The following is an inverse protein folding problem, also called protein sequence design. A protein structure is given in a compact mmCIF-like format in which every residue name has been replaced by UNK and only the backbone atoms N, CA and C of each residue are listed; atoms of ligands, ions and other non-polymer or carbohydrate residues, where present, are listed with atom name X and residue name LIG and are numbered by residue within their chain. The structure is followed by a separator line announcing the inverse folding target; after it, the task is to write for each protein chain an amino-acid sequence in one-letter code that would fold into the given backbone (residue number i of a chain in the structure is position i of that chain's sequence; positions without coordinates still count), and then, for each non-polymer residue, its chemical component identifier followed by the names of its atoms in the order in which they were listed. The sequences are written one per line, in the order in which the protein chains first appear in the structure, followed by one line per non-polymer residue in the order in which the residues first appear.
data_IF_792389977894
#
_entry.id   IF_792389977894
#
_cell.length_a   1.000
_cell.length_b   1.000
_cell.length_c   1.000
_cell.angle_alpha   90.00
_cell.angle_beta   90.00
_cell.angle_gamma   90.00
#
_symmetry.space_group_name_H-M   'P 1'
#
loop_
_entity.id
_entity.type
_entity.pdbx_description
1 polymer ?
#
# COMPACT_ATOMS: atom_id res chain seq x y z
N UNK A 1 22.70 -21.22 -21.54
CA UNK A 1 21.28 -20.24 -20.54
C UNK A 1 20.51 -20.07 -21.72
N UNK A 2 18.88 -20.26 -21.97
CA UNK A 2 18.50 -19.54 -23.35
C UNK A 2 18.01 -18.09 -22.28
N UNK A 3 18.00 -17.06 -23.25
CA UNK A 3 17.13 -15.69 -23.08
C UNK A 3 16.22 -15.50 -21.84
N UNK A 4 14.87 -16.47 -22.22
CA UNK A 4 14.06 -16.73 -21.04
C UNK A 4 14.28 -16.96 -19.45
N UNK A 5 15.40 -18.26 -19.65
CA UNK A 5 16.13 -18.21 -18.27
C UNK A 5 16.67 -17.28 -17.74
N UNK A 6 17.37 -16.40 -18.63
CA UNK A 6 18.09 -15.59 -17.84
C UNK A 6 17.37 -13.93 -17.43
N UNK A 7 16.70 -13.82 -17.88
CA UNK A 7 15.34 -12.54 -17.88
C UNK A 7 14.19 -13.47 -16.16
N UNK A 8 14.16 -14.80 -16.33
CA UNK A 8 13.36 -15.30 -14.95
C UNK A 8 15.01 -15.35 -13.84
N UNK A 9 16.31 -15.82 -14.00
CA UNK A 9 16.69 -15.71 -12.77
C UNK A 9 16.99 -13.92 -12.58
N UNK A 10 17.16 -13.31 -13.69
CA UNK A 10 17.03 -11.33 -12.90
C UNK A 10 16.51 -11.36 -12.26
N UNK A 11 14.83 -11.39 -13.13
CA UNK A 11 13.57 -10.66 -12.58
C UNK A 11 12.98 -11.17 -10.82
N UNK A 12 13.59 -12.54 -10.44
CA UNK A 12 13.03 -13.68 -9.60
C UNK A 12 13.49 -12.71 -8.40
N UNK A 13 14.72 -12.82 -8.15
CA UNK A 13 15.03 -11.25 -7.13
C UNK A 13 14.21 -10.54 -6.39
N UNK A 14 13.83 -9.46 -7.54
CA UNK A 14 12.88 -8.43 -7.47
C UNK A 14 11.76 -8.73 -7.09
N UNK A 15 10.80 -9.88 -7.65
CA UNK A 15 9.65 -9.97 -7.56
C UNK A 15 9.48 -10.69 -6.01
N UNK A 16 10.28 -11.52 -5.68
CA UNK A 16 10.24 -12.21 -4.58
C UNK A 16 10.49 -10.92 -2.88
N UNK A 17 11.16 -9.93 -3.77
CA UNK A 17 11.70 -9.23 -2.39
C UNK A 17 10.21 -8.30 -1.94
N UNK A 18 9.55 -8.20 -4.01
CA UNK A 18 8.46 -7.29 -3.55
C UNK A 18 7.35 -7.76 -2.70
N UNK A 19 6.95 -9.25 -3.10
CA UNK A 19 5.98 -10.09 -3.19
C UNK A 19 6.14 -10.17 -1.48
N UNK A 20 7.25 -10.63 -0.95
CA UNK A 20 7.80 -11.24 0.62
C UNK A 20 7.51 -9.51 1.19
N UNK A 21 7.85 -8.05 0.81
CA UNK A 21 8.06 -7.37 1.56
C UNK A 21 6.12 -6.36 1.41
N UNK A 22 5.91 -6.50 0.23
CA UNK A 22 4.03 -6.18 0.45
C UNK A 22 3.42 -7.08 1.74
N UNK A 23 3.53 -8.47 1.80
CA UNK A 23 3.05 -9.58 2.84
C UNK A 23 3.32 -8.84 3.89
N UNK A 24 4.95 -8.86 4.65
CA UNK A 24 5.26 -8.87 5.81
C UNK A 24 5.00 -7.46 6.18
N UNK A 25 4.75 -6.16 5.34
CA UNK A 25 4.46 -4.57 5.57
C UNK A 25 3.01 -4.64 5.87
N UNK A 26 1.59 -5.55 4.94
CA UNK A 26 0.40 -5.26 5.48
C UNK A 26 0.01 -6.22 6.95
N UNK A 27 0.72 -7.33 6.69
CA UNK A 27 0.48 -8.29 8.25
C UNK A 27 0.97 -7.89 9.49
N UNK A 28 2.44 -7.02 9.54
CA UNK A 28 2.79 -6.53 10.01
C UNK A 28 1.91 -4.93 10.67
N UNK A 29 1.57 -4.09 9.59
CA UNK A 29 1.07 -3.23 9.27
C UNK A 29 -0.69 -3.65 10.60
N UNK A 30 -1.37 -4.16 9.93
CA UNK A 30 -2.49 -4.47 10.49
C UNK A 30 -2.13 -5.14 12.00
N UNK A 31 -1.14 -6.03 12.39
CA UNK A 31 -1.35 -6.79 14.09
C UNK A 31 -0.60 -5.46 14.88
N UNK A 32 0.06 -4.47 14.24
CA UNK A 32 0.28 -3.33 14.95
C UNK A 32 -0.93 -2.46 15.22
N UNK A 33 -1.92 -2.59 14.27
CA UNK A 33 -2.83 -1.50 14.72
C UNK A 33 -3.87 -2.82 15.58
N UNK A 34 -4.01 -3.78 15.51
CA UNK A 34 -4.88 -4.09 16.06
C UNK A 34 -4.11 -4.48 17.58
N UNK A 35 -2.72 -4.33 18.17
CA UNK A 35 -1.93 -4.64 19.10
C UNK A 35 -2.48 -2.99 19.59
N UNK A 36 -1.89 -1.95 19.03
CA UNK A 36 -2.35 -0.60 19.55
C UNK A 36 -3.41 -0.27 20.10
N UNK A 37 -4.91 -0.78 19.47
CA UNK A 37 -6.28 -0.42 19.37
C UNK A 37 -6.93 -1.12 20.41
N UNK A 38 -6.22 -2.10 20.53
CA UNK A 38 -7.04 -3.31 21.17
C UNK A 38 -7.78 -2.88 22.73
N UNK A 39 -7.28 -2.56 23.77
CA UNK A 39 -7.68 -1.79 24.38
C UNK A 39 -8.18 -0.71 24.29
N UNK A 40 -7.98 0.76 23.33
CA UNK A 40 -9.33 1.63 22.91
C UNK A 40 -10.32 1.06 22.12
N UNK A 41 -10.90 -0.54 22.50
CA UNK A 41 -12.28 -0.32 21.61
C UNK A 41 -11.74 -2.08 20.52
N UNK A 42 -10.94 -2.05 19.90
CA UNK A 42 -10.78 -3.28 18.71
C UNK A 42 -11.21 -4.67 19.54
N UNK A 43 -10.94 -4.37 21.12
CA UNK A 43 -10.68 -6.15 21.66
C UNK A 43 -12.59 -6.65 21.74
N UNK A 44 -13.33 -5.35 21.92
CA UNK A 44 -14.84 -5.02 21.83
C UNK A 44 -15.80 -6.04 20.70
N UNK A 45 -14.69 -5.60 19.77
CA UNK A 45 -14.81 -6.79 18.13
C UNK A 45 -14.38 -7.73 17.66
N UNK A 46 -13.60 -8.41 18.89
CA UNK A 46 -13.16 -10.12 18.52
C UNK A 46 -14.32 -10.70 17.81
N UNK A 47 -13.88 -11.40 17.02
CA UNK A 47 -15.12 -12.29 16.09
C UNK A 47 -15.12 -13.38 17.09
N UNK A 48 -13.76 -14.05 17.82
CA UNK A 48 -14.38 -15.36 18.26
C UNK A 48 -13.75 -15.31 19.93
N UNK A 49 -14.82 -16.23 20.52
CA UNK A 49 -14.14 -16.07 21.74
C UNK A 49 -12.31 -16.55 22.16
N UNK A 50 -12.84 -17.98 21.37
CA UNK A 50 -11.08 -18.28 22.07
C UNK A 50 -9.97 -18.04 21.22
N UNK A 51 -9.06 -17.79 21.77
CA UNK A 51 -7.95 -17.01 21.56
C UNK A 51 -6.87 -18.17 20.22
N UNK A 52 -5.87 -17.73 19.35
CA UNK A 52 -5.59 -18.23 18.63
C UNK A 52 -4.02 -19.35 19.38
N UNK A 53 -4.82 -21.14 18.68
CA UNK A 53 -3.56 -21.58 19.87
C UNK A 53 -2.07 -21.23 19.81
N UNK A 54 -1.39 -22.18 20.70
CA UNK A 54 -0.22 -21.63 20.68
C UNK A 54 0.76 -22.41 19.86
N UNK A 55 1.57 -21.39 19.44
CA UNK A 55 2.02 -22.37 18.24
C UNK A 55 1.60 -21.14 16.56
N UNK A 56 0.25 -21.44 17.07
CA UNK A 56 -0.38 -21.03 15.51
C UNK A 56 0.02 -19.91 14.84
N UNK A 57 0.62 -18.46 15.35
CA UNK A 57 0.88 -17.28 14.83
C UNK A 57 2.30 -17.79 13.82
N UNK A 58 3.21 -18.63 14.64
CA UNK A 58 4.75 -19.10 14.37
C UNK A 58 4.15 -19.37 12.54
N UNK A 59 3.24 -21.14 12.38
CA UNK A 59 3.28 -21.76 11.58
C UNK A 59 2.12 -20.93 10.78
N UNK A 60 1.22 -19.99 10.67
CA UNK A 60 0.78 -19.29 9.74
C UNK A 60 1.72 -18.17 9.29
N UNK A 61 2.87 -16.90 9.90
CA UNK A 61 3.72 -16.69 9.60
C UNK A 61 4.96 -17.80 8.63
N UNK A 62 5.02 -18.37 9.18
CA UNK A 62 6.22 -19.57 7.96
C UNK A 62 5.66 -20.27 7.32
N UNK A 63 4.18 -20.40 7.13
CA UNK A 63 3.40 -21.06 5.70
C UNK A 63 3.00 -19.91 4.96
N UNK A 64 3.35 -18.61 5.35
CA UNK A 64 3.10 -17.41 4.65
C UNK A 64 4.36 -17.02 4.05
N UNK A 65 5.37 -17.14 4.09
CA UNK A 65 6.44 -17.12 3.72
C UNK A 65 6.59 -18.22 2.87
N UNK A 66 6.13 -18.96 3.15
CA UNK A 66 6.63 -20.64 1.89
C UNK A 66 5.58 -20.10 0.86
N UNK A 67 4.45 -19.45 1.06
CA UNK A 67 3.73 -19.18 -0.50
C UNK A 67 4.03 -17.71 -0.75
N UNK A 68 4.53 -16.96 0.10
CA UNK A 68 5.65 -15.65 -0.86
C UNK A 68 6.66 -16.38 -1.64
N UNK A 69 7.45 -16.84 -1.51
CA UNK A 69 8.22 -17.86 -2.30
C UNK A 69 7.27 -18.22 -3.66
N UNK A 70 6.48 -19.72 -3.32
CA UNK A 70 5.76 -20.01 -4.42
C UNK A 70 5.10 -18.81 -5.59
N UNK A 71 4.34 -17.96 -4.69
CA UNK A 71 3.81 -16.38 -5.47
C UNK A 71 5.18 -15.87 -6.52
N UNK A 72 6.34 -15.92 -5.93
CA UNK A 72 7.27 -15.04 -6.52
C UNK A 72 7.79 -15.98 -7.31
N UNK A 73 7.74 -16.98 -7.42
CA UNK A 73 8.39 -18.06 -8.65
C UNK A 73 7.52 -17.68 -9.62
N UNK A 74 6.39 -18.25 -9.65
CA UNK A 74 5.03 -17.89 -10.43
C UNK A 74 4.95 -16.58 -11.19
N UNK A 75 4.87 -15.45 -10.46
CA UNK A 75 4.78 -14.04 -10.78
C UNK A 75 6.09 -13.80 -11.86
N UNK A 76 7.31 -14.44 -11.34
CA UNK A 76 8.46 -14.12 -12.17
C UNK A 76 7.70 -14.70 -13.76
N UNK A 77 6.92 -15.85 -14.19
CA UNK A 77 6.72 -16.07 -15.18
C UNK A 77 6.38 -14.92 -16.15
N UNK A 78 5.22 -14.10 -15.36
CA UNK A 78 5.19 -12.49 -15.74
C UNK A 78 6.22 -11.55 -16.44
N UNK A 79 7.39 -11.76 -16.24
CA UNK A 79 8.21 -10.74 -16.36
C UNK A 79 8.90 -11.26 -17.87
N UNK A 80 8.77 -12.92 -17.59
CA UNK A 80 9.24 -13.56 -19.14
C UNK A 80 8.12 -14.06 -20.37
N UNK A 81 7.34 -13.32 -19.58
CA UNK A 81 5.79 -13.50 -20.49
C UNK A 81 5.71 -12.21 -21.19
N UNK A 82 5.50 -11.13 -20.48
CA UNK A 82 6.38 -9.60 -20.96
C UNK A 82 7.40 -9.41 -22.19
N UNK A 83 8.66 -9.77 -21.63
CA UNK A 83 9.70 -10.20 -22.26
C UNK A 83 9.66 -10.48 -23.77
N UNK A 84 8.69 -11.99 -24.13
CA UNK A 84 8.56 -12.68 -25.09
C UNK A 84 7.66 -12.25 -25.94
N UNK A 85 6.81 -11.36 -25.26
CA UNK A 85 5.47 -10.59 -25.75
C UNK A 85 4.37 -11.32 -26.01
N UNK A 86 4.65 -12.54 -25.09
CA UNK A 86 3.00 -13.26 -24.51
C UNK A 86 1.98 -12.46 -24.33
N UNK A 87 2.21 -11.84 -23.05
CA UNK A 87 1.28 -10.64 -22.30
C UNK A 87 1.68 -8.83 -22.80
N UNK A 88 1.20 -7.95 -22.19
CA UNK A 88 1.11 -6.52 -22.38
C UNK A 88 1.26 -6.16 -21.21
N UNK A 89 2.65 -5.46 -20.55
CA UNK A 89 2.66 -4.67 -19.41
C UNK A 89 3.48 -3.47 -20.32
N UNK A 90 2.24 -2.32 -20.38
CA UNK A 90 3.04 -1.21 -20.58
C UNK A 90 3.04 -0.05 -19.57
N UNK A 91 4.10 0.58 -19.46
CA UNK A 91 4.64 1.85 -18.72
C UNK A 91 3.84 3.21 -19.01
N UNK A 92 3.72 3.55 -20.05
CA UNK A 92 3.27 5.10 -20.79
C UNK A 92 1.58 4.83 -20.97
N UNK A 93 1.05 5.98 -19.99
CA UNK A 93 -0.41 6.51 -20.52
C UNK A 93 -0.41 6.39 -22.11
N UNK A 94 0.30 7.18 -22.81
CA UNK A 94 -0.17 7.20 -24.17
C UNK A 94 -0.86 6.09 -25.11
N UNK A 95 -0.47 4.84 -24.58
CA UNK A 95 -0.82 3.25 -25.42
C UNK A 95 -2.81 3.22 -25.17
N UNK A 96 -2.97 3.48 -23.84
CA UNK A 96 -4.38 3.58 -23.53
C UNK A 96 -5.25 4.36 -22.49
N UNK A 97 -4.25 5.37 -22.54
CA UNK A 97 -4.52 6.47 -20.95
C UNK A 97 -4.99 6.12 -20.00
N UNK A 98 -5.50 7.40 -18.82
CA UNK A 98 -5.98 6.90 -17.63
C UNK A 98 -7.14 6.15 -17.31
N UNK A 99 -8.20 6.18 -18.06
CA UNK A 99 -9.14 5.43 -18.20
C UNK A 99 -9.25 4.33 -18.53
N UNK A 100 -8.32 3.78 -19.75
CA UNK A 100 -8.12 2.22 -19.45
C UNK A 100 -7.14 1.54 -18.67
N UNK A 101 -6.78 2.15 -17.87
CA UNK A 101 -5.82 1.88 -16.47
C UNK A 101 -7.12 1.52 -15.63
N UNK A 102 -8.20 2.63 -14.83
CA UNK A 102 -8.80 2.71 -14.21
C UNK A 102 -10.04 1.16 -14.52
N UNK A 103 -10.45 1.62 -15.67
CA UNK A 103 -11.00 0.19 -16.12
C UNK A 103 -10.63 -0.91 -16.51
N UNK A 104 -9.70 -1.29 -16.29
CA UNK A 104 -8.57 -2.73 -16.47
C UNK A 104 -8.42 -2.72 -15.04
N UNK A 105 -8.05 -2.35 -14.45
CA UNK A 105 -7.64 -2.34 -12.76
C UNK A 105 -9.32 -2.66 -12.17
N UNK A 106 -10.27 -2.04 -12.08
CA UNK A 106 -11.82 -2.73 -12.06
C UNK A 106 -12.43 -4.20 -12.68
N UNK A 107 -11.80 -3.93 -13.49
CA UNK A 107 -11.92 -5.62 -14.18
C UNK A 107 -10.96 -6.62 -14.39
N UNK A 108 -9.94 -6.36 -13.51
CA UNK A 108 -9.04 -7.44 -12.86
C UNK A 108 -9.69 -7.59 -11.63
N UNK A 109 -10.10 -6.57 -10.85
CA UNK A 109 -10.74 -6.93 -8.99
C UNK A 109 -11.86 -7.91 -9.05
N UNK A 110 -12.83 -7.62 -10.06
CA UNK A 110 -13.75 -8.56 -10.55
C UNK A 110 -14.00 -9.73 -11.06
N UNK A 111 -12.80 -10.00 -12.31
CA UNK A 111 -12.19 -11.26 -12.60
C UNK A 111 -11.56 -11.99 -11.52
N UNK A 112 -10.71 -11.46 -10.64
CA UNK A 112 -10.14 -11.84 -9.32
C UNK A 112 -11.02 -12.48 -8.50
N UNK A 113 -11.78 -11.60 -7.96
CA UNK A 113 -13.26 -11.98 -7.13
C UNK A 113 -13.63 -13.23 -7.92
N UNK A 114 -14.30 -13.06 -8.66
CA UNK A 114 -14.84 -14.17 -9.49
C UNK A 114 -14.17 -15.52 -9.99
N UNK A 115 -12.76 -15.52 -10.16
CA UNK A 115 -11.85 -16.63 -10.03
C UNK A 115 -11.91 -17.20 -8.84
N UNK A 116 -11.61 -16.45 -7.97
CA UNK A 116 -11.56 -16.74 -5.94
C UNK A 116 -12.98 -17.46 -5.87
N UNK A 117 -13.79 -16.96 -5.97
CA UNK A 117 -15.11 -17.54 -5.35
C UNK A 117 -15.14 -18.91 -5.55
N UNK A 118 -15.41 -19.32 -6.94
CA UNK A 118 -15.07 -20.86 -7.74
C UNK A 118 -14.04 -21.67 -7.64
N UNK A 119 -12.63 -21.01 -7.13
CA UNK A 119 -11.52 -21.82 -7.19
C UNK A 119 -11.98 -22.28 -5.49
N UNK A 120 -11.83 -21.12 -4.90
CA UNK A 120 -12.47 -21.67 -3.43
C UNK A 120 -13.02 -22.15 -3.14
N UNK A 121 -14.79 -22.46 -3.40
CA UNK A 121 -16.09 -22.98 -3.54
C UNK A 121 -15.46 -24.46 -3.68
N UNK A 122 -14.82 -24.75 -4.92
CA UNK A 122 -14.29 -25.93 -5.51
C UNK A 122 -13.15 -26.81 -4.23
N UNK A 123 -12.29 -25.78 -3.63
CA UNK A 123 -11.02 -26.36 -2.87
C UNK A 123 -11.94 -27.14 -1.59
N UNK A 124 -12.88 -26.59 -1.02
CA UNK A 124 -13.75 -26.80 0.26
C UNK A 124 -14.53 -28.06 -0.32
N UNK A 125 -14.31 -28.47 -1.57
CA UNK A 125 -14.86 -30.10 -2.16
C UNK A 125 -14.42 -31.23 -1.22
N UNK A 126 -15.14 -31.92 -0.46
CA UNK A 126 -14.50 -32.87 -0.35
C UNK A 126 -13.36 -34.03 -0.39
N UNK A 127 -13.21 -33.67 -1.57
CA UNK A 127 -11.84 -34.50 -2.51
C UNK A 127 -11.07 -33.78 -2.51
N UNK A 128 -10.48 -32.27 -2.41
CA UNK A 128 -10.34 -31.34 -2.64
C UNK A 128 -9.48 -30.75 -1.40
N UNK A 129 -10.77 -30.36 -0.73
CA UNK A 129 -10.21 -29.54 0.62
C UNK A 129 -8.74 -29.69 1.75
N UNK A 130 -8.80 -31.72 1.31
CA UNK A 130 -7.36 -31.84 2.33
C UNK A 130 -6.39 -31.61 1.63
N UNK A 131 -5.94 -31.48 0.67
CA UNK A 131 -5.11 -30.94 -0.30
C UNK A 131 -4.81 -29.57 -0.20
N UNK A 132 -5.91 -29.03 -0.94
CA UNK A 132 -5.85 -27.80 -0.89
C UNK A 132 -5.96 -26.40 0.17
N UNK A 133 -6.96 -26.74 0.94
CA UNK A 133 -7.20 -25.87 1.54
C UNK A 133 -7.36 -25.92 3.12
N UNK A 134 -7.15 -27.27 3.68
CA UNK A 134 -7.21 -27.54 4.48
C UNK A 134 -5.86 -26.97 5.75
N UNK A 135 -4.64 -26.67 5.07
CA UNK A 135 -3.46 -26.03 5.65
C UNK A 135 -4.02 -24.36 6.18
N UNK A 136 -4.87 -23.90 5.14
CA UNK A 136 -5.43 -22.53 5.45
C UNK A 136 -6.34 -22.66 6.72
N UNK A 137 -7.19 -23.66 6.42
CA UNK A 137 -8.20 -23.96 7.71
C UNK A 137 -7.40 -24.28 9.21
N UNK A 138 -6.37 -24.72 9.37
CA UNK A 138 -5.65 -24.82 10.34
C UNK A 138 -5.45 -23.55 11.24
N UNK A 139 -6.09 -22.22 10.74
CA UNK A 139 -5.79 -21.26 11.21
C UNK A 139 -7.49 -20.73 11.83
N UNK A 140 -7.78 -21.49 12.62
CA UNK A 140 -9.64 -21.65 12.77
C UNK A 140 -9.64 -20.21 14.10
N UNK A 141 -9.02 -19.43 14.48
CA UNK A 141 -8.78 -18.16 14.82
C UNK A 141 -8.22 -17.23 13.98
N UNK A 142 -8.16 -16.93 12.50
CA UNK A 142 -7.23 -16.73 12.03
C UNK A 142 -6.69 -15.11 12.51
N UNK A 143 -5.33 -14.94 12.13
CA UNK A 143 -4.38 -13.76 12.70
C UNK A 143 -3.76 -12.78 11.38
N UNK A 144 -3.71 -11.83 11.50
CA UNK A 144 -3.39 -11.41 10.24
C UNK A 144 -1.86 -12.20 9.22
N UNK A 145 -1.20 -13.00 9.90
CA UNK A 145 -0.35 -13.73 9.35
C UNK A 145 -0.86 -15.15 8.64
N UNK A 146 -2.31 -15.36 8.71
CA UNK A 146 -2.78 -16.01 8.16
C UNK A 146 -3.16 -16.17 6.49
N UNK A 147 -2.63 -14.46 6.22
CA UNK A 147 -3.16 -14.10 4.65
C UNK A 147 -2.44 -15.37 3.75
N UNK A 148 -1.43 -15.38 3.52
CA UNK A 148 -0.91 -16.41 2.88
C UNK A 148 -0.80 -18.23 3.51
N UNK A 149 -1.41 -18.28 4.64
CA UNK A 149 -0.94 -19.31 4.97
C UNK A 149 -1.75 -20.73 4.17
N UNK A 150 -1.33 -20.94 3.08
CA UNK A 150 -2.10 -21.74 2.16
C UNK A 150 -1.38 -22.81 1.81
N UNK A 151 -1.69 -24.05 1.15
CA UNK A 151 -1.06 -25.39 0.81
C UNK A 151 -0.37 -24.65 -0.39
N UNK A 152 0.51 -25.61 -0.62
CA UNK A 152 1.39 -25.21 -1.91
C UNK A 152 0.34 -25.67 -3.39
N UNK A 153 -0.17 -26.39 -3.92
CA UNK A 153 -1.26 -26.40 -4.57
C UNK A 153 -2.25 -25.22 -4.76
N UNK A 154 -2.72 -24.96 -3.09
CA UNK A 154 -3.26 -23.98 -2.88
C UNK A 154 -3.16 -22.49 -3.58
N UNK A 155 -1.69 -22.35 -3.23
CA UNK A 155 -0.97 -20.77 -3.74
C UNK A 155 -0.79 -20.81 -5.02
N UNK A 156 -0.33 -22.08 -5.81
CA UNK A 156 0.19 -22.19 -7.19
C UNK A 156 -1.35 -21.91 -7.65
N UNK A 157 -2.61 -22.31 -7.41
CA UNK A 157 -4.01 -21.83 -8.25
C UNK A 157 -4.26 -20.35 -7.70
N UNK A 158 -3.85 -19.97 -6.96
CA UNK A 158 -4.02 -18.22 -5.91
C UNK A 158 -3.53 -17.70 -7.14
N UNK A 159 -1.86 -17.84 -7.79
CA UNK A 159 -1.08 -17.21 -7.82
C UNK A 159 -1.52 -17.42 -9.32
N UNK A 160 -1.57 -18.52 -10.00
CA UNK A 160 -2.02 -18.76 -11.47
C UNK A 160 -2.86 -17.41 -12.11
N UNK A 161 -3.56 -16.94 -11.44
CA UNK A 161 -4.96 -15.72 -11.97
C UNK A 161 -4.31 -14.75 -12.74
N UNK A 162 -3.21 -14.06 -11.90
CA UNK A 162 -2.50 -12.96 -12.90
C UNK A 162 -1.98 -13.03 -14.32
N UNK A 163 -1.15 -14.00 -14.57
CA UNK A 163 -0.47 -14.46 -16.02
C UNK A 163 -1.65 -14.12 -16.44
N UNK A 164 -2.48 -15.52 -15.58
CA UNK A 164 -4.13 -16.30 -16.66
C UNK A 164 -4.71 -14.95 -17.23
N UNK A 165 -4.78 -14.01 -16.69
CA UNK A 165 -5.56 -12.45 -16.46
C UNK A 165 -4.66 -12.20 -17.88
N UNK A 166 -3.71 -11.75 -17.26
CA UNK A 166 -2.83 -10.88 -18.39
C UNK A 166 -2.70 -11.65 -20.01
N UNK A 167 -2.69 -12.78 -20.05
CA UNK A 167 -3.22 -13.29 -21.67
C UNK A 167 -3.77 -12.89 -22.33
N UNK A 168 -5.07 -12.09 -21.91
CA UNK A 168 -6.10 -11.46 -22.33
C UNK A 168 -6.26 -10.41 -22.37
N UNK A 169 -5.93 -9.49 -21.30
CA UNK A 169 -5.92 -7.97 -21.10
C UNK A 169 -4.85 -7.26 -20.30
N UNK A 170 -4.12 -6.97 -21.44
CA UNK A 170 -3.29 -5.44 -21.35
C UNK A 170 -3.21 -4.92 -20.30
N UNK A 171 -2.51 -4.84 -19.46
CA UNK A 171 -2.51 -3.92 -17.79
C UNK A 171 -0.74 -3.10 -17.67
N UNK A 172 -1.26 -1.76 -17.00
CA UNK A 172 -0.63 -1.07 -16.48
C UNK A 172 0.40 -1.81 -15.24
N UNK A 173 2.07 -1.27 -15.64
CA UNK A 173 2.53 -1.49 -14.02
C UNK A 173 2.15 -1.35 -13.08
N UNK A 174 1.29 0.29 -13.01
CA UNK A 174 1.18 0.78 -11.77
C UNK A 174 -0.63 0.13 -11.62
N UNK A 175 -0.94 -0.18 -12.33
CA UNK A 175 -2.48 -1.44 -12.26
C UNK A 175 -2.47 -1.96 -11.56
N UNK A 176 -1.35 -2.66 -12.07
CA UNK A 176 -1.06 -4.41 -10.96
C UNK A 176 -0.34 -4.05 -9.73
N UNK A 177 0.67 -3.11 -9.74
CA UNK A 177 1.53 -2.71 -8.21
C UNK A 177 -0.20 -2.73 -7.31
N UNK A 178 -1.23 -1.36 -7.85
CA UNK A 178 -2.55 -1.56 -6.90
C UNK A 178 -3.54 -2.76 -6.93
N UNK A 179 -3.46 -3.40 -8.24
CA UNK A 179 -4.27 -5.12 -7.71
C UNK A 179 -3.46 -5.55 -6.81
N UNK A 180 -2.24 -5.64 -6.71
CA UNK A 180 -1.11 -6.37 -5.51
C UNK A 180 -1.57 -5.73 -4.06
N UNK A 181 -1.33 -4.39 -4.26
CA UNK A 181 -2.05 -4.26 -2.57
C UNK A 181 -3.28 -4.11 -2.27
N UNK A 182 -4.09 -3.86 -3.48
CA UNK A 182 -5.88 -4.13 -2.83
C UNK A 182 -5.79 -5.57 -2.14
N UNK A 183 -5.09 -6.38 -2.92
CA UNK A 183 -5.34 -7.63 -2.49
C UNK A 183 -4.71 -8.20 -1.39
N UNK A 184 -3.30 -7.78 -0.77
CA UNK A 184 -3.34 -8.23 0.10
C UNK A 184 -3.52 -7.35 1.85
N UNK A 185 -4.43 -6.13 1.14
CA UNK A 185 -4.61 -5.34 2.05
C UNK A 185 -5.98 -6.20 2.31
N UNK A 186 -7.15 -6.75 1.55
CA UNK A 186 -8.37 -7.28 1.79
C UNK A 186 -8.27 -8.72 2.34
N UNK A 187 -7.21 -9.50 1.96
CA UNK A 187 -6.76 -11.03 2.46
C UNK A 187 -6.05 -10.35 3.86
N UNK A 188 -5.50 -9.56 4.23
CA UNK A 188 -4.94 -9.55 5.81
C UNK A 188 -6.10 -9.17 6.58
N UNK A 189 -7.14 -8.19 6.36
CA UNK A 189 -8.34 -7.56 7.01
C UNK A 189 -9.43 -8.68 7.05
N UNK A 190 -8.89 -9.57 6.42
CA UNK A 190 -10.14 -11.03 6.63
C UNK A 190 -9.64 -11.91 7.82
N UNK A 191 -8.29 -11.95 7.85
CA UNK A 191 -7.79 -12.67 9.21
C UNK A 191 -7.50 -11.85 10.26
N UNK A 192 -8.15 -10.49 10.60
CA UNK A 192 -7.84 -9.77 11.27
C UNK A 192 -8.28 -10.75 12.79
N UNK A 193 -9.14 -11.54 13.07
CA UNK A 193 -9.85 -11.75 14.15
C UNK A 193 -10.49 -10.59 14.83
N UNK A 194 -10.33 -9.50 14.81
CA UNK A 194 -11.80 -8.15 14.60
C UNK A 194 -12.33 -8.19 13.81
N UNK A 195 -13.41 -7.31 14.07
CA UNK A 195 -13.98 -6.71 12.73
C UNK A 195 -13.28 -4.65 12.63
N UNK A 196 -12.61 -5.36 11.63
CA UNK A 196 -12.35 -3.86 11.25
C UNK A 196 -12.83 -2.98 10.54
N UNK A 197 -13.69 -3.38 9.95
CA UNK A 197 -14.71 -2.92 8.90
C UNK A 197 -15.95 -2.02 9.79
N UNK A 198 -16.22 -0.57 9.43
CA UNK A 198 -17.25 0.05 9.74
C UNK A 198 -18.48 -0.29 9.38
N UNK A 199 -19.44 0.74 10.74
CA UNK A 199 -20.83 0.39 10.35
C UNK A 199 -21.58 0.87 8.81
N UNK A 200 -20.90 1.48 7.86
CA UNK A 200 -20.93 1.33 6.47
C UNK A 200 -20.94 -0.17 5.81
N UNK A 201 -20.37 -0.69 5.90
CA UNK A 201 -20.08 -2.20 5.20
C UNK A 201 -21.12 -2.92 5.95
N UNK A 202 -22.49 -2.81 6.74
CA UNK A 202 -23.34 -3.69 7.02
C UNK A 202 -23.72 -4.06 6.22
N UNK A 203 -25.18 -5.04 5.77
CA UNK A 203 -26.20 -5.31 5.35
C UNK A 203 -27.10 -4.28 4.93
N UNK A 204 -27.75 -4.20 3.90
CA UNK A 204 -28.39 -3.08 3.28
C UNK A 204 -27.89 -1.72 3.60
N UNK A 205 -26.58 -1.02 3.68
CA UNK A 205 -25.80 -0.41 3.51
C UNK A 205 -24.61 0.05 2.56
N UNK A 206 -24.58 1.31 2.12
CA UNK A 206 -23.61 1.82 0.88
C UNK A 206 -22.55 0.78 0.44
N UNK A 207 -21.95 0.32 1.99
CA UNK A 207 -20.64 -0.76 1.49
C UNK A 207 -21.06 -1.73 1.64
N UNK A 208 -22.44 -2.37 1.77
CA UNK A 208 -22.61 -3.59 2.36
C UNK A 208 -22.95 -4.70 1.77
N UNK A 209 -22.02 -4.47 -0.34
CA UNK A 209 -21.68 -5.72 -0.95
C UNK A 209 -20.35 -6.18 -0.52
N UNK A 210 -19.50 -5.35 0.19
CA UNK A 210 -18.26 -5.75 0.33
C UNK A 210 -18.21 -7.08 1.07
N UNK A 211 -17.24 -7.72 0.97
CA UNK A 211 -17.09 -8.85 1.81
C UNK A 211 -15.79 -8.09 3.36
N UNK A 212 -16.51 -8.37 4.44
CA UNK A 212 -15.42 -7.78 6.21
C UNK A 212 -14.78 -8.71 6.40
N UNK A 213 -14.07 -8.60 7.70
CA UNK A 213 -13.83 -9.52 8.18
C UNK A 213 -14.57 -10.37 9.21
N UNK A 214 -15.88 -10.07 9.66
CA UNK A 214 -16.78 -10.84 10.00
C UNK A 214 -17.18 -12.23 9.35
N UNK A 215 -17.44 -11.62 7.74
CA UNK A 215 -17.95 -12.42 6.68
C UNK A 215 -16.72 -13.72 6.71
N UNK A 216 -15.70 -13.50 6.59
CA UNK A 216 -14.37 -14.19 6.06
C UNK A 216 -14.25 -15.02 7.96
N UNK A 217 -14.24 -14.30 8.81
CA UNK A 217 -14.15 -15.39 10.20
C UNK A 217 -15.13 -15.98 10.22
N UNK A 218 -16.75 -16.19 9.83
CA UNK A 218 -17.38 -16.99 10.05
C UNK A 218 -17.22 -18.20 9.10
N UNK A 219 -16.49 -18.02 7.75
CA UNK A 219 -15.71 -18.68 6.70
C UNK A 219 -14.81 -19.89 7.75
N UNK A 220 -14.30 -19.38 8.32
CA UNK A 220 -13.02 -20.03 9.26
C UNK A 220 -13.64 -20.95 10.36
N UNK A 221 -15.06 -20.31 10.98
CA UNK A 221 -15.68 -21.00 11.78
C UNK A 221 -16.13 -21.77 11.55
N UNK A 222 -17.23 -22.22 10.39
CA UNK A 222 -17.97 -23.17 9.68
C UNK A 222 -17.64 -23.73 8.47
N UNK A 223 -16.18 -22.78 7.87
CA UNK A 223 -15.97 -24.37 6.44
C UNK A 223 -17.06 -24.03 4.87
N UNK A 224 -18.25 -23.86 5.44
CA UNK A 224 -19.27 -24.23 4.01
C UNK A 224 -19.91 -23.07 3.88
N UNK A 225 -19.99 -21.75 3.75
CA UNK A 225 -20.34 -20.36 3.78
C UNK A 225 -19.41 -19.83 3.61
N UNK A 226 -19.57 -18.51 2.49
CA UNK A 226 -18.68 -17.20 2.58
C UNK A 226 -17.34 -17.40 1.92
N UNK A 227 -17.99 -17.69 0.48
CA UNK A 227 -16.44 -18.13 -0.46
C UNK A 227 -15.65 -16.52 -0.96
N UNK A 228 -16.55 -15.90 -0.85
CA UNK A 228 -15.81 -14.03 -1.36
C UNK A 228 -14.63 -13.62 -1.16
N UNK A 229 -14.16 -13.17 -1.79
CA UNK A 229 -12.55 -12.45 -1.72
C UNK A 229 -12.75 -10.85 -1.35
N UNK A 230 -13.31 -9.84 -2.36
CA UNK A 230 -13.83 -9.03 -2.08
C UNK A 230 -14.92 -8.33 -1.98
N UNK A 231 -16.23 -9.66 -2.11
CA UNK A 231 -17.73 -8.76 -2.71
C UNK A 231 -18.47 -10.24 -2.37
N UNK A 232 -19.48 -9.69 -1.62
CA UNK A 232 -20.22 -10.81 -0.57
C UNK A 232 -21.91 -11.27 -2.16
N UNK A 233 -21.20 -10.61 -3.23
CA UNK A 233 -22.43 -10.87 -4.08
C UNK A 233 -22.64 -12.18 -5.13
N UNK A 234 -21.89 -13.46 -4.90
CA UNK A 234 -21.11 -14.12 -5.29
C UNK A 234 -21.63 -15.40 -4.25
N UNK A 235 -21.78 -15.18 -2.91
CA UNK A 235 -22.20 -16.22 -1.49
C UNK A 235 -23.40 -14.93 -1.89
N UNK A 236 -24.38 -14.13 -2.38
CA UNK A 236 -25.45 -14.35 -2.04
C UNK A 236 -26.65 -14.56 -3.17
N UNK A 237 -25.86 -14.27 -4.07
CA UNK A 237 -26.31 -15.18 -5.83
C UNK A 237 -26.29 -16.18 -5.92
N UNK A 238 -25.31 -17.23 -4.78
CA UNK A 238 -25.24 -18.67 -5.16
C UNK A 238 -25.87 -19.40 -3.68
N UNK A 239 -26.73 -18.39 -2.94
CA UNK A 239 -26.80 -19.12 -1.66
C UNK A 239 -26.05 -19.61 -0.42
N UNK A 240 -24.90 -18.85 -0.60
CA UNK A 240 -23.55 -19.40 0.38
C UNK A 240 -23.19 -18.53 1.54
N UNK A 241 -24.07 -17.67 1.40
CA UNK A 241 -23.83 -16.54 2.76
C UNK A 241 -24.09 -17.17 4.12
N UNK A 242 -23.54 -16.91 5.15
CA UNK A 242 -23.74 -17.59 6.18
C UNK A 242 -24.92 -16.80 7.14
N UNK A 243 -26.09 -17.78 7.45
CA UNK A 243 -27.67 -17.33 8.14
C UNK A 243 -27.29 -16.13 8.57
N UNK A 244 -26.15 -16.85 9.68
CA UNK A 244 -26.37 -15.63 10.94
C UNK A 244 -25.31 -14.35 10.70
N UNK A 245 -24.65 -14.09 9.03
CA UNK A 245 -23.04 -13.11 9.33
C UNK A 245 -24.15 -11.91 9.39
N UNK A 246 -25.23 -11.47 8.96
CA UNK A 246 -25.98 -9.84 9.36
C UNK A 246 -25.85 -9.90 10.91
N UNK A 247 -26.46 -10.83 11.58
CA UNK A 247 -27.05 -10.67 12.77
C UNK A 247 -25.04 -10.58 13.61
N UNK A 248 -24.62 -11.13 13.59
CA UNK A 248 -22.95 -11.30 13.95
C UNK A 248 -22.74 -10.39 13.58
N UNK A 249 -22.29 -9.53 12.18
CA UNK A 249 -22.13 -8.46 11.51
C UNK A 249 -22.24 -6.80 12.54
N UNK A 250 -23.73 -7.30 12.82
CA UNK A 250 -24.85 -6.09 13.31
C UNK A 250 -24.43 -5.91 14.97
N UNK A 251 -24.09 -6.77 16.05
CA UNK A 251 -24.43 -6.79 16.85
C UNK A 251 -22.45 -6.31 17.22
N UNK A 252 -21.62 -6.66 16.24
CA UNK A 252 -20.03 -6.66 16.91
C UNK A 252 -20.54 -4.65 16.56
N UNK A 253 -20.94 -4.26 15.48
CA UNK A 253 -20.97 -3.30 15.47
C UNK A 253 -21.72 -1.70 15.79
N UNK A 254 -23.03 -2.44 16.68
CA UNK A 254 -23.78 -1.88 17.48
C UNK A 254 -23.20 -0.93 18.75
N UNK A 255 -23.69 0.54 18.65
CA UNK A 255 -22.89 1.12 19.51
C UNK A 255 -23.24 0.28 21.16
N UNK A 256 -22.22 0.92 22.10
CA UNK A 256 -22.82 0.58 23.35
C UNK A 256 -23.92 1.80 24.15
N UNK A 257 -25.01 0.41 24.38
CA UNK A 257 -25.85 1.17 25.29
C UNK A 257 -25.02 2.33 26.05
N UNK A 258 -25.63 3.29 26.17
CA UNK A 258 -24.82 4.66 27.21
C UNK A 258 -24.93 4.45 28.43
N UNK A 259 -23.42 3.71 29.34
CA UNK A 259 -23.22 3.97 30.57
C UNK A 259 -22.59 5.32 30.45
N UNK A 260 -22.82 6.74 30.93
CA UNK A 260 -22.29 7.61 31.19
C UNK A 260 -20.81 7.40 31.79
N UNK A 261 -19.79 7.49 30.69
CA UNK A 261 -19.21 8.44 31.34
C UNK A 261 -18.13 9.33 30.72
N UNK A 262 -17.50 10.23 30.95
CA UNK A 262 -17.15 11.29 29.83
C UNK A 262 -15.93 11.09 29.49
N UNK A 263 -15.59 11.48 27.90
CA UNK A 263 -14.71 11.28 27.07
C UNK A 263 -13.48 11.42 27.35
N UNK A 264 -12.52 10.93 26.75
CA UNK A 264 -11.59 10.68 26.77
C UNK A 264 -10.83 9.50 25.47
N UNK A 265 -11.15 9.78 24.50
CA UNK A 265 -11.17 8.87 23.03
C UNK A 265 -11.22 9.55 22.08
N UNK A 266 -10.40 10.94 22.01
CA UNK A 266 -11.20 11.84 20.47
C UNK A 266 -9.90 12.32 20.12
N UNK A 267 -8.60 12.73 20.10
CA UNK A 267 -7.51 13.51 18.95
C UNK A 267 -6.56 12.63 18.42
N UNK A 268 -6.22 11.16 18.61
CA UNK A 268 -4.82 10.11 18.37
C UNK A 268 -5.52 9.28 16.94
N UNK A 269 -6.55 8.88 16.44
CA UNK A 269 -7.14 7.91 15.61
C UNK A 269 -6.62 8.61 14.43
N UNK A 270 -6.40 9.93 13.67
CA UNK A 270 -6.33 10.25 12.62
C UNK A 270 -4.92 10.66 12.40
N UNK A 271 -3.87 10.66 13.07
CA UNK A 271 -2.31 11.23 13.01
C UNK A 271 -1.55 9.82 12.53
N UNK A 272 -2.29 8.81 13.21
CA UNK A 272 -1.24 7.28 13.08
C UNK A 272 -1.52 6.40 11.80
N UNK A 273 -2.81 6.46 11.27
CA UNK A 273 -3.25 5.79 9.68
C UNK A 273 -2.15 6.37 8.67
N UNK A 274 -2.38 7.77 8.64
CA UNK A 274 -1.81 8.33 7.71
C UNK A 274 0.17 7.80 7.75
N UNK A 275 0.51 7.99 8.93
CA UNK A 275 1.87 7.68 9.11
C UNK A 275 2.56 6.23 8.59
N UNK A 276 1.77 5.38 8.37
CA UNK A 276 1.83 4.08 7.69
C UNK A 276 1.49 3.38 6.65
N UNK A 277 0.53 4.25 5.82
CA UNK A 277 0.31 4.13 4.62
C UNK A 277 1.63 4.61 3.31
N UNK A 278 2.61 5.58 4.27
CA UNK A 278 3.70 6.32 3.96
C UNK A 278 4.82 5.54 3.84
N UNK A 279 4.53 3.98 4.51
CA UNK A 279 5.84 2.90 4.71
C UNK A 279 5.52 1.91 4.14
N UNK A 280 4.42 1.83 3.25
CA UNK A 280 4.10 0.54 2.13
C UNK A 280 4.49 0.23 0.55
N UNK A 281 4.62 1.69 0.22
CA UNK A 281 4.74 2.11 -1.31
C UNK A 281 6.10 3.12 -1.62
N UNK A 282 6.99 2.29 -1.56
CA UNK A 282 7.85 2.28 -2.45
C UNK A 282 9.01 1.17 -2.25
N UNK A 283 8.94 -0.12 -2.94
CA UNK A 283 10.23 -0.54 -3.64
C UNK A 283 10.11 -0.24 -5.32
N UNK A 284 10.81 0.73 -5.76
CA UNK A 284 10.93 0.87 -6.98
C UNK A 284 12.47 -0.28 -6.81
N UNK A 285 12.48 -0.92 -7.74
CA UNK A 285 13.23 -1.31 -8.24
C UNK A 285 14.92 -0.73 -8.71
N UNK A 286 15.48 -0.75 -7.66
CA UNK A 286 16.76 0.19 -7.76
C UNK A 286 17.57 -0.58 -9.01
N UNK A 287 17.16 -0.01 -10.18
CA UNK A 287 18.62 -0.02 -11.07
C UNK A 287 19.67 1.01 -10.86
N UNK A 288 20.62 0.24 -11.19
CA UNK A 288 22.06 1.11 -11.45
C UNK A 288 22.18 1.88 -11.82
N UNK A 289 21.36 3.41 -11.68
CA UNK A 289 21.37 4.33 -13.00
C UNK A 289 23.04 4.75 -12.94
N UNK A 290 23.28 4.94 -13.67
CA UNK A 290 24.43 5.45 -14.29
C UNK A 290 24.58 6.88 -13.95
N UNK A 291 24.60 7.83 -13.76
CA UNK A 291 25.27 9.07 -13.74
C UNK A 291 25.01 9.75 -14.96
N UNK A 292 23.73 10.13 -15.79
CA UNK A 292 24.92 11.26 -16.82
C UNK A 292 24.69 12.30 -16.26
N UNK A 293 25.75 13.20 -16.26
CA UNK A 293 26.01 14.28 -15.70
C UNK A 293 25.48 15.09 -17.51
N UNK A 294 24.57 15.99 -17.93
CA UNK A 294 24.20 16.80 -19.00
C UNK A 294 23.32 17.07 -19.20
N UNK A 295 22.77 18.17 -18.38
CA UNK A 295 21.90 18.94 -18.86
C UNK A 295 21.87 20.71 -18.12
N UNK A 296 22.55 21.36 -19.40
CA UNK A 296 23.12 22.88 -19.00
C UNK A 296 22.33 24.11 -18.12
N UNK A 297 21.18 23.43 -17.43
CA UNK A 297 20.52 24.16 -16.90
C UNK A 297 20.35 23.44 -15.35
N UNK A 298 20.79 23.89 -14.20
CA UNK A 298 20.69 23.84 -13.07
C UNK A 298 19.13 23.23 -13.03
N UNK A 299 18.98 22.74 -11.09
CA UNK A 299 18.22 22.16 -10.93
C UNK A 299 16.73 23.43 -10.69
N UNK A 300 17.06 24.72 -11.04
CA UNK A 300 16.45 25.80 -11.00
C UNK A 300 14.59 25.13 -11.72
N UNK A 301 13.58 25.50 -11.24
CA UNK A 301 12.45 25.26 -11.63
C UNK A 301 11.44 24.65 -9.89
N UNK A 302 9.77 24.71 -10.74
CA UNK A 302 8.96 24.07 -9.86
C UNK A 302 9.06 22.79 -9.61
N UNK A 303 9.08 21.90 -8.44
CA UNK A 303 9.40 20.64 -8.24
C UNK A 303 8.30 20.26 -7.47
N UNK A 304 7.30 18.72 -8.27
CA UNK A 304 6.53 18.38 -7.41
C UNK A 304 7.11 17.32 -6.24
N UNK A 305 6.73 17.23 -4.78
CA UNK A 305 7.19 16.28 -4.16
C UNK A 305 6.33 14.78 -4.17
N UNK A 306 6.64 14.14 -3.67
CA UNK A 306 6.11 12.55 -3.63
C UNK A 306 4.83 12.75 -3.21
N UNK A 307 3.60 12.01 -3.80
CA UNK A 307 2.58 11.88 -3.39
C UNK A 307 1.62 13.68 -4.03
N UNK A 308 2.52 14.30 -4.68
CA UNK A 308 1.62 15.68 -5.32
C UNK A 308 1.46 16.45 -3.82
N UNK A 309 1.93 16.26 -2.61
CA UNK A 309 1.80 17.21 -1.09
C UNK A 309 2.29 18.53 -1.11
N UNK A 310 3.86 18.86 -2.24
CA UNK A 310 3.77 20.01 -2.14
C UNK A 310 4.61 20.08 -3.21
N UNK A 311 4.32 21.74 -4.00
CA UNK A 311 5.01 22.43 -5.19
C UNK A 311 6.17 23.14 -4.42
N UNK A 312 7.48 22.38 -4.92
CA UNK A 312 8.98 23.50 -4.02
C UNK A 312 9.47 24.25 -5.77
N UNK A 313 9.53 25.99 -5.75
CA UNK A 313 10.63 26.11 -6.30
C UNK A 313 11.47 26.69 -6.08
N UNK A 314 12.93 25.71 -6.41
CA UNK A 314 13.87 25.98 -6.90
C UNK A 314 14.69 27.29 -7.51
N UNK A 315 15.09 28.20 -6.62
CA UNK A 315 15.61 29.60 -7.33
C UNK A 315 17.12 29.92 -6.39
N UNK A 316 17.95 30.90 -7.04
CA UNK A 316 19.00 31.15 -6.24
C UNK A 316 18.24 32.32 -4.89
N UNK A 317 19.05 31.98 -3.96
CA UNK A 317 18.47 32.53 -2.79
C UNK A 317 18.52 33.95 -2.91
N UNK A 318 18.25 34.91 -1.71
CA UNK A 318 17.44 36.19 -2.51
C UNK A 318 18.89 36.92 -1.42
N UNK A 319 19.68 36.39 -0.17
CA UNK A 319 20.36 36.85 0.52
C UNK A 319 21.73 36.19 1.00
N UNK A 320 22.04 35.06 0.14
CA UNK A 320 23.02 34.10 0.41
C UNK A 320 23.21 34.01 -1.42
N UNK A 321 25.03 32.97 -1.49
CA UNK A 321 25.38 32.63 -2.97
C UNK A 321 24.54 31.10 -2.66
N UNK A 322 24.25 30.39 -3.53
CA UNK A 322 23.64 29.42 -3.79
C UNK A 322 22.03 28.99 -4.42
N UNK A 323 21.44 28.47 -4.09
CA UNK A 323 19.93 27.98 -4.32
C UNK A 323 18.87 27.58 -2.90
N UNK A 324 17.86 28.28 -2.92
CA UNK A 324 16.84 27.91 -2.11
C UNK A 324 15.78 27.22 -2.83
N UNK A 325 15.08 26.38 -1.90
CA UNK A 325 13.66 25.71 -1.83
C UNK A 325 12.44 26.47 -1.19
N UNK A 326 11.89 27.17 -1.87
CA UNK A 326 10.48 27.56 -1.54
C UNK A 326 9.41 26.54 -1.33
N UNK A 327 8.22 26.38 -0.89
CA UNK A 327 7.04 26.21 -0.83
C UNK A 327 6.22 26.84 -1.64
N UNK A 328 5.68 27.17 -2.52
CA UNK A 328 4.80 27.44 -3.67
C UNK A 328 3.68 26.86 -3.36
N UNK A 329 2.99 25.88 -3.16
CA UNK A 329 1.68 25.39 -3.12
C UNK A 329 1.86 23.89 -2.28
N UNK A 330 0.77 23.91 -1.74
CA UNK A 330 0.83 22.71 -0.35
C UNK A 330 -0.88 21.93 -1.07
N UNK A 331 -0.80 20.86 -0.63
CA UNK A 331 -2.26 20.05 -0.76
C UNK A 331 -3.12 19.96 0.71
N UNK A 332 -2.49 20.56 1.52
CA UNK A 332 -3.21 20.52 2.95
C UNK A 332 -2.88 22.13 3.48
N UNK A 333 -3.27 23.32 2.20
CA UNK A 333 -2.51 24.31 3.20
C UNK A 333 -3.25 25.36 3.95
N UNK A 334 -4.53 24.72 4.35
CA UNK A 334 -5.46 25.27 5.15
C UNK A 334 -5.75 24.64 6.09
N UNK A 335 -6.37 25.19 7.31
CA UNK A 335 -6.95 23.91 8.57
C UNK A 335 -8.52 24.14 8.33
N UNK A 336 -9.40 23.17 9.13
CA UNK A 336 -10.80 23.03 8.88
C UNK A 336 -11.26 24.24 8.87
N UNK A 337 -10.87 25.38 9.05
CA UNK A 337 -11.66 26.88 9.58
C UNK A 337 -11.13 27.77 7.95
N UNK A 338 -10.32 26.96 7.11
CA UNK A 338 -9.77 28.17 6.36
C UNK A 338 -8.71 29.28 6.36
N UNK A 339 -7.71 28.64 7.23
CA UNK A 339 -6.73 29.48 7.94
C UNK A 339 -5.14 29.18 7.51
N UNK A 340 -4.51 29.08 7.07
CA UNK A 340 -3.19 29.17 6.91
C UNK A 340 -2.68 28.05 7.73
N UNK A 341 -1.87 27.14 7.27
CA UNK A 341 -1.61 25.94 8.10
C UNK A 341 0.29 26.94 8.44
N UNK A 342 0.66 26.77 9.80
CA UNK A 342 1.30 27.67 10.37
C UNK A 342 2.49 26.43 10.80
N UNK A 343 3.72 26.94 10.78
CA UNK A 343 5.12 26.12 11.25
C UNK A 343 4.90 25.56 12.59
N UNK A 344 3.89 25.50 13.10
CA UNK A 344 3.44 25.11 14.77
C UNK A 344 4.63 24.31 15.32
N UNK A 345 5.33 23.29 14.52
CA UNK A 345 6.55 22.55 15.36
C UNK A 345 7.72 22.87 15.02
N UNK A 346 8.04 24.05 14.77
CA UNK A 346 9.16 25.16 14.97
C UNK A 346 9.93 24.80 16.51
N UNK A 347 11.10 24.61 16.71
CA UNK A 347 11.78 24.38 17.62
C UNK A 347 11.63 26.18 18.32
N UNK A 348 12.30 27.10 17.37
CA UNK A 348 11.59 28.53 18.14
C UNK A 348 10.38 28.83 17.69
N UNK A 349 10.15 29.36 19.41
CA UNK A 349 8.42 29.37 19.46
C UNK A 349 8.17 30.83 18.60
N UNK A 350 9.25 31.55 18.45
CA UNK A 350 8.52 32.91 17.92
C UNK A 350 8.78 32.86 16.36
N UNK A 351 9.06 31.63 16.06
CA UNK A 351 8.64 30.87 14.17
C UNK A 351 7.12 30.52 13.69
N UNK A 352 6.62 29.89 15.06
CA UNK A 352 5.55 29.11 15.10
C UNK A 352 4.40 29.83 14.29
N UNK A 353 4.46 31.20 14.44
CA UNK A 353 3.49 32.14 13.66
C UNK A 353 3.48 31.67 12.21
N UNK A 354 4.58 31.71 11.47
CA UNK A 354 4.38 31.99 10.43
C UNK A 354 4.07 30.42 9.21
N UNK A 355 3.41 31.36 7.78
CA UNK A 355 2.78 30.37 7.46
C UNK A 355 3.67 29.06 6.55
N UNK A 356 3.17 27.86 6.47
CA UNK A 356 3.82 27.07 6.09
C UNK A 356 3.80 27.16 4.52
N UNK A 357 3.24 27.71 3.53
CA UNK A 357 3.45 27.73 2.02
C UNK A 357 3.77 29.55 2.04
N UNK A 358 5.36 29.68 1.50
CA UNK A 358 6.17 30.67 1.28
C UNK A 358 7.61 30.62 2.12
N UNK A 359 7.93 29.24 3.02
CA UNK A 359 8.73 29.16 3.75
C UNK A 359 9.61 28.29 2.78
N UNK A 360 10.77 28.88 3.03
CA UNK A 360 12.26 28.64 2.73
C UNK A 360 12.17 26.86 3.00
N UNK A 361 12.70 25.85 2.48
CA UNK A 361 12.75 24.38 3.45
C UNK A 361 14.17 24.10 2.58
N UNK A 362 14.40 24.41 1.36
CA UNK A 362 15.70 24.05 1.42
C UNK A 362 16.82 25.29 1.57
N UNK A 363 18.05 25.59 1.93
CA UNK A 363 18.61 26.38 2.02
C UNK A 363 20.14 26.10 1.35
N UNK A 364 21.26 27.00 1.25
CA UNK A 364 22.40 26.42 1.20
C UNK A 364 23.02 25.64 0.16
N UNK A 365 22.13 25.51 -0.62
CA UNK A 365 22.76 24.64 -1.81
C UNK A 365 23.79 25.19 -2.56
N UNK A 366 24.45 24.58 -3.01
CA UNK A 366 26.25 25.21 -3.47
C UNK A 366 26.43 23.43 -4.02
N UNK A 367 27.07 24.10 -5.30
CA UNK A 367 27.77 22.41 -6.23
C UNK A 367 28.64 21.90 -5.37
N UNK A 368 28.54 20.74 -5.57
CA UNK A 368 29.53 19.73 -5.02
C UNK A 368 30.28 19.11 -5.97
N UNK A 369 31.83 18.89 -5.24
CA UNK A 369 32.51 18.38 -6.25
C UNK A 369 32.28 16.81 -6.47
N UNK A 370 31.24 15.97 -6.14
CA UNK A 370 31.06 14.90 -6.55
C UNK A 370 29.87 14.91 -7.20
N UNK A 371 29.26 16.07 -8.09
CA UNK A 371 28.12 16.13 -8.42
C UNK A 371 26.92 16.60 -7.88
N UNK A 372 25.78 17.59 -8.28
CA UNK A 372 24.91 18.13 -7.71
C UNK A 372 24.99 19.17 -6.65
N UNK A 373 24.20 19.23 -5.99
CA UNK A 373 23.78 20.34 -4.77
C UNK A 373 24.05 19.94 -3.17
N UNK A 374 24.71 20.18 -2.43
CA UNK A 374 25.17 20.41 -0.95
C UNK A 374 24.44 21.23 -0.43
N UNK A 375 23.62 21.53 0.52
CA UNK A 375 23.08 22.59 1.39
C UNK A 375 22.02 21.50 3.25
N UNK A 376 21.34 22.52 3.44
CA UNK A 376 20.36 22.08 4.51
C UNK A 376 18.76 21.60 3.82
N UNK A 377 17.96 20.81 4.34
CA UNK A 377 16.63 21.02 4.43
C UNK A 377 16.07 20.90 5.59
N UNK A 378 14.94 21.95 5.75
CA UNK A 378 14.13 22.07 7.07
C UNK A 378 12.70 21.43 6.57
N UNK A 379 12.45 20.69 7.96
CA UNK A 379 11.25 19.49 8.05
C UNK A 379 9.93 20.69 8.94
N UNK A 380 9.10 20.94 8.63
CA UNK A 380 8.20 21.69 9.30
C UNK A 380 7.54 20.50 10.25
N UNK A 381 7.57 19.20 9.77
CA UNK A 381 6.70 18.36 10.69
C UNK A 381 7.14 17.66 11.92
N UNK A 382 8.42 17.98 12.23
CA UNK A 382 9.24 17.56 13.26
C UNK A 382 10.29 18.90 14.10
N UNK A 383 9.94 20.21 13.16
CA UNK A 383 10.56 21.52 13.32
C UNK A 383 12.36 21.16 13.46
N UNK A 384 12.73 20.06 12.81
CA UNK A 384 14.22 20.31 12.32
C UNK A 384 15.25 20.34 11.24
N UNK A 385 15.83 20.51 10.85
CA UNK A 385 17.17 20.74 10.42
C UNK A 385 17.91 19.72 9.70
N UNK A 386 18.26 19.20 8.66
CA UNK A 386 19.04 18.05 8.41
C UNK A 386 20.11 18.53 6.93
N UNK A 387 21.11 17.49 6.71
CA UNK A 387 22.02 17.88 5.93
C UNK A 387 21.11 17.35 4.68
N UNK A 388 20.92 18.09 3.13
CA UNK A 388 20.60 17.74 2.24
C UNK A 388 21.54 17.72 0.47
N UNK A 389 21.59 16.68 0.21
CA UNK A 389 22.19 16.59 -1.53
C UNK A 389 20.81 16.63 -2.31
N UNK A 390 21.37 17.29 -3.43
CA UNK A 390 20.03 17.26 -4.48
C UNK A 390 20.64 16.98 -6.04
N UNK A 391 20.41 15.95 -6.43
CA UNK A 391 20.91 15.87 -7.85
C UNK A 391 20.23 15.30 -8.63
N UNK A 392 20.13 16.26 -9.88
CA UNK A 392 19.40 15.80 -10.98
C UNK A 392 19.60 15.20 -11.71
N UNK A 393 18.87 13.80 -12.23
CA UNK A 393 18.73 12.83 -12.29
C UNK A 393 18.58 12.54 -13.62
N UNK A 394 17.60 13.31 -14.05
CA UNK A 394 17.02 13.42 -15.62
C UNK A 394 16.71 15.01 -15.22
N UNK A 395 16.42 15.28 -16.86
CA UNK A 395 15.91 16.70 -17.24
C UNK A 395 14.53 17.38 -16.14
N UNK A 396 13.62 16.18 -16.24
CA UNK A 396 12.36 16.78 -15.17
C UNK A 396 12.41 15.84 -13.75
N UNK A 397 13.49 15.30 -13.29
CA UNK A 397 13.35 14.53 -12.16
C UNK A 397 14.92 14.79 -10.92
N UNK A 398 13.98 15.23 -9.64
CA UNK A 398 15.43 15.66 -9.07
C UNK A 398 15.85 14.39 -8.07
N UNK A 399 16.38 13.78 -7.43
CA UNK A 399 16.51 12.98 -6.70
C UNK A 399 17.25 13.98 -4.91
N UNK A 400 16.20 14.51 -4.14
CA UNK A 400 16.71 15.17 -3.04
C UNK A 400 17.53 14.21 -1.61
N UNK A 401 17.72 14.07 -1.25
CA UNK A 401 18.53 13.11 -0.05
C UNK A 401 18.38 14.09 1.25
N UNK A 402 17.84 13.91 2.65
CA UNK A 402 18.22 14.11 4.06
C UNK A 402 18.90 13.17 4.42
N UNK A 403 19.69 13.42 5.25
CA UNK A 403 20.43 12.30 6.19
C UNK A 403 20.50 13.00 7.73
N UNK A 404 20.53 12.00 8.96
CA UNK A 404 20.80 12.85 10.11
C UNK A 404 21.98 11.14 10.33
N UNK A 405 23.04 12.30 10.85
CA UNK A 405 24.56 11.23 10.87
C UNK A 405 24.77 9.98 9.73
N UNK A 406 24.06 9.22 9.88
CA UNK A 406 24.46 7.70 8.78
C UNK A 406 23.26 7.26 8.21
N UNK A 407 22.05 8.18 8.65
CA UNK A 407 20.77 7.59 8.12
C UNK A 407 19.90 8.38 7.27
N UNK A 408 19.95 8.45 5.74
CA UNK A 408 19.64 9.20 5.20
C UNK A 408 18.25 8.36 4.23
N UNK A 409 17.03 9.60 4.04
CA UNK A 409 16.02 9.06 3.60
C UNK A 409 15.95 10.06 2.36
N UNK A 410 15.57 9.60 1.04
CA UNK A 410 15.52 9.36 -0.42
C UNK A 410 14.26 9.58 -0.90
N UNK A 411 14.37 11.29 -1.30
CA UNK A 411 12.74 11.11 -2.33
C UNK A 411 13.25 12.07 -3.46
N UNK A 412 12.32 11.28 -4.45
CA UNK A 412 12.13 11.36 -6.23
C UNK A 412 11.50 12.78 -5.98
N UNK A 413 11.68 13.61 -6.83
CA UNK A 413 11.01 14.72 -6.98
C UNK A 413 10.42 15.20 -8.66
N UNK A 414 9.41 15.67 -9.08
CA UNK A 414 9.26 15.45 -10.71
C UNK A 414 8.74 16.73 -10.84
N UNK A 415 9.35 17.51 -11.77
CA UNK A 415 8.98 19.21 -12.48
C UNK A 415 7.83 18.95 -12.86
N UNK A 416 7.07 20.18 -12.20
CA UNK A 416 5.58 20.64 -12.64
C UNK A 416 5.56 21.35 -13.73
N UNK A 417 5.80 21.37 -14.92
CA UNK A 417 5.86 21.48 -16.18
C UNK A 417 6.04 20.15 -16.86
N UNK A 418 6.59 19.12 -16.83
CA UNK A 418 6.60 18.21 -17.71
C UNK A 418 5.35 17.36 -17.07
N UNK A 419 5.04 17.02 -15.55
CA UNK A 419 4.00 16.44 -15.10
C UNK A 419 2.70 17.56 -15.69
N UNK A 420 2.49 19.13 -16.40
CA UNK A 420 1.58 19.19 -16.36
C UNK A 420 1.27 19.30 -17.94
N UNK A 421 3.09 18.92 -18.65
CA UNK A 421 2.83 18.55 -20.07
C UNK A 421 2.27 17.20 -20.44
N UNK A 422 2.79 16.27 -19.74
CA UNK A 422 2.15 14.90 -19.28
C UNK A 422 0.28 14.61 -19.31
N UNK A 423 -0.34 15.62 -18.95
CA UNK A 423 -1.87 15.76 -18.13
C UNK A 423 -2.48 16.66 -19.54
N UNK A 424 -1.60 17.00 -20.49
CA UNK A 424 -2.50 17.63 -22.08
C UNK A 424 -2.25 16.57 -23.31
#
# INVERSE_FOLDING_TARGET
MNEAMQVYLSAWPTVWAMDTARYLVAATLMATILALFWKAGLARRKLQARDPATGQRRREFLASLHTALIFSLIGTIVAVGDHQGWITIYEGFGQAGPLYLVGSLALMLVAHDTYFYWVHRAMHHRRLFALFHRTHHLSRTPTPWAAYSFAVPEAVVQAAFVPLFLLVVPMHGLGLLAFGIVQILRNVMGHAGAEVHSAAFGPGRWLGWNNTTTHHDLHHEAGRYNYGLYFRWWDKLMGTEHPDYCARFEAIIAPEAKTTSPAIAGRFLVRTVAALLLAGGLIVAAEPVRANDGTSGGPVGRWVTPGASAVVELAPCTDTSGLCGTIRWLWDATDDKGRPRLDAQNADTGLRARPLVGLSILSGLTRSSKGGWEGRIYNPEDGQTYRATVRQTAADTLAIEGCVLFICQKQVWRSASALVAALR
#
